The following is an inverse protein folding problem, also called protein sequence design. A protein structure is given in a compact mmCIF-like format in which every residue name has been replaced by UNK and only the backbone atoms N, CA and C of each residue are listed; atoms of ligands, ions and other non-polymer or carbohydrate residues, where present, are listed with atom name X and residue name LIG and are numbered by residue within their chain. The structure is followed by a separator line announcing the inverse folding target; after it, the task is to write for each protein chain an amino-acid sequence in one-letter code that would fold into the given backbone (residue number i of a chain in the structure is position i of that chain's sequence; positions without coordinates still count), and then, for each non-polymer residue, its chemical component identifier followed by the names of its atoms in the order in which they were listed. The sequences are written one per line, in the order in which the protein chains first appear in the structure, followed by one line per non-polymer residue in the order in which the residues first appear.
data_IF_977081144697
#
_entry.id   IF_977081144697
#
_cell.length_a   1.000
_cell.length_b   1.000
_cell.length_c   1.000
_cell.angle_alpha   90.00
_cell.angle_beta   90.00
_cell.angle_gamma   90.00
#
_symmetry.space_group_name_H-M   'P 1'
#
loop_
_entity.id
_entity.type
_entity.pdbx_description
1 polymer ?
#
# COMPACT_ATOMS: atom_id res chain seq x y z
N UNK A 1 -25.84 8.83 -25.77
CA UNK A 1 -25.30 10.46 -25.24
C UNK A 1 -25.28 11.53 -25.54
N UNK A 2 -24.87 12.73 -24.57
CA UNK A 2 -25.26 14.21 -24.64
C UNK A 2 -24.33 14.65 -24.36
N UNK A 3 -24.16 15.46 -25.15
CA UNK A 3 -22.26 16.72 -24.70
C UNK A 3 -23.07 17.50 -24.81
N UNK A 4 -22.37 18.28 -23.69
CA UNK A 4 -22.46 19.94 -23.02
C UNK A 4 -21.23 20.60 -22.94
N UNK A 5 -21.14 21.93 -23.25
CA UNK A 5 -20.47 22.60 -23.56
C UNK A 5 -20.52 23.98 -22.84
N UNK A 6 -19.44 24.41 -21.78
CA UNK A 6 -20.08 25.63 -21.24
C UNK A 6 -18.67 26.09 -21.38
N UNK A 7 -18.72 27.69 -21.98
CA UNK A 7 -17.49 28.34 -22.78
C UNK A 7 -17.91 29.67 -21.91
N UNK A 8 -16.48 29.79 -20.92
CA UNK A 8 -16.14 31.36 -20.30
C UNK A 8 -15.14 32.14 -21.34
N UNK A 9 -15.61 33.66 -20.69
CA UNK A 9 -14.87 34.15 -21.19
C UNK A 9 -12.67 35.00 -21.05
N UNK A 10 -12.55 35.55 -21.57
CA UNK A 10 -10.98 35.31 -21.51
C UNK A 10 -10.64 35.92 -20.11
N UNK A 11 -10.53 34.82 -19.03
CA UNK A 11 -9.44 35.52 -17.97
C UNK A 11 -10.42 34.46 -16.42
N UNK A 12 -10.66 33.48 -17.29
CA UNK A 12 -11.56 32.66 -16.21
C UNK A 12 -11.22 31.43 -16.61
N UNK A 13 -10.57 30.48 -15.06
CA UNK A 13 -10.15 29.45 -14.88
C UNK A 13 -10.80 28.29 -14.22
N UNK A 14 -11.40 27.71 -15.46
CA UNK A 14 -12.62 26.54 -14.88
C UNK A 14 -11.57 25.24 -14.00
N UNK A 15 -10.61 25.25 -13.98
CA UNK A 15 -9.71 23.82 -13.14
C UNK A 15 -10.30 24.61 -11.69
N UNK A 16 -10.82 25.95 -11.48
CA UNK A 16 -10.86 25.89 -9.87
C UNK A 16 -12.31 26.13 -9.94
N UNK A 17 -12.74 25.76 -10.79
CA UNK A 17 -14.63 25.71 -10.77
C UNK A 17 -15.05 24.11 -9.76
N UNK A 18 -15.92 24.49 -8.58
CA UNK A 18 -16.51 23.73 -7.98
C UNK A 18 -17.64 22.53 -8.58
N UNK A 19 -17.58 21.57 -9.44
CA UNK A 19 -18.59 20.59 -10.54
C UNK A 19 -19.42 19.87 -9.37
N UNK A 20 -20.58 19.44 -9.53
CA UNK A 20 -21.30 18.45 -8.93
C UNK A 20 -21.93 18.40 -9.94
N UNK A 21 -21.96 16.85 -10.08
CA UNK A 21 -22.97 15.63 -10.96
C UNK A 21 -24.20 14.95 -10.13
N UNK A 22 -25.03 14.60 -10.47
CA UNK A 22 -25.82 13.47 -10.12
C UNK A 22 -26.75 13.03 -11.16
N UNK A 23 -27.45 12.47 -11.20
CA UNK A 23 -28.56 11.45 -11.89
C UNK A 23 -29.26 12.09 -12.76
N UNK A 24 -29.96 13.42 -12.22
CA UNK A 24 -30.73 14.53 -12.91
C UNK A 24 -30.17 15.75 -12.67
N UNK A 25 -29.01 16.14 -12.04
CA UNK A 25 -28.34 17.00 -11.61
C UNK A 25 -27.28 18.22 -11.85
N UNK A 26 -26.65 19.17 -12.77
CA UNK A 26 -25.94 19.57 -12.50
C UNK A 26 -25.36 20.96 -12.35
N UNK A 27 -24.46 20.94 -11.06
CA UNK A 27 -24.14 22.32 -10.46
C UNK A 27 -22.78 22.69 -10.80
N UNK A 28 -22.41 23.99 -11.17
CA UNK A 28 -21.11 24.35 -11.41
C UNK A 28 -21.08 25.50 -10.68
N UNK A 29 -20.22 25.75 -10.18
CA UNK A 29 -19.82 26.95 -9.16
C UNK A 29 -18.63 27.35 -9.60
N UNK A 30 -18.40 28.22 -10.33
CA UNK A 30 -16.86 29.22 -10.61
C UNK A 30 -17.34 30.69 -10.85
N UNK A 31 -17.13 30.93 -9.78
CA UNK A 31 -17.20 32.62 -9.18
C UNK A 31 -16.55 33.22 -10.74
N UNK A 32 -17.36 34.61 -11.04
CA UNK A 32 -18.73 34.75 -10.40
C UNK A 32 -19.74 34.29 -10.97
N UNK A 33 -19.26 32.84 -11.95
CA UNK A 33 -20.62 32.45 -12.61
C UNK A 33 -21.00 30.74 -11.89
N UNK A 34 -22.31 30.76 -11.77
CA UNK A 34 -23.03 30.05 -11.11
C UNK A 34 -23.94 29.44 -11.91
N UNK A 35 -24.33 27.76 -12.31
CA UNK A 35 -25.39 27.36 -12.86
C UNK A 35 -25.63 25.74 -12.15
N UNK A 36 -27.07 25.80 -12.21
CA UNK A 36 -27.74 24.55 -11.53
C UNK A 36 -29.14 24.24 -12.54
N UNK A 37 -28.59 23.44 -13.26
CA UNK A 37 -29.10 22.44 -14.33
C UNK A 37 -29.83 21.21 -14.08
N UNK A 38 -31.23 21.29 -14.02
CA UNK A 38 -32.38 19.79 -13.56
C UNK A 38 -32.03 19.50 -14.92
N UNK A 39 -31.15 18.33 -15.27
CA UNK A 39 -31.57 17.47 -16.78
C UNK A 39 -33.08 17.28 -16.55
N UNK A 40 -33.27 17.31 -18.32
CA UNK A 40 -34.79 16.88 -18.84
C UNK A 40 -34.68 14.70 -18.34
N UNK A 41 -33.96 14.02 -18.44
CA UNK A 41 -34.09 13.10 -17.95
C UNK A 41 -32.66 12.73 -17.29
N UNK A 42 -32.77 11.29 -16.87
CA UNK A 42 -31.71 11.15 -15.88
C UNK A 42 -30.63 10.06 -16.68
N UNK A 43 -29.20 10.23 -16.23
CA UNK A 43 -28.14 10.28 -16.64
C UNK A 43 -27.22 9.00 -15.81
N UNK A 44 -26.41 8.10 -16.35
CA UNK A 44 -25.33 7.42 -15.61
C UNK A 44 -24.09 7.88 -15.40
N UNK A 45 -24.36 8.53 -14.19
CA UNK A 45 -23.48 9.17 -13.29
C UNK A 45 -22.03 8.54 -13.70
N UNK A 46 -21.88 7.07 -13.31
CA UNK A 46 -20.74 6.43 -13.12
C UNK A 46 -19.85 6.08 -14.84
N UNK A 47 -20.72 6.13 -16.07
CA UNK A 47 -20.26 6.04 -16.94
C UNK A 47 -20.44 7.61 -17.68
N UNK A 48 -20.89 8.85 -17.41
CA UNK A 48 -20.78 10.26 -17.32
C UNK A 48 -19.08 10.61 -17.41
N UNK A 49 -19.05 11.67 -18.11
CA UNK A 49 -17.30 12.44 -17.71
C UNK A 49 -17.61 13.63 -18.24
N UNK A 50 -16.95 14.16 -16.98
CA UNK A 50 -16.73 15.85 -16.87
C UNK A 50 -14.64 16.06 -17.45
N UNK A 51 -14.68 16.88 -18.42
CA UNK A 51 -13.19 17.29 -18.57
C UNK A 51 -13.92 18.62 -18.56
N UNK A 52 -12.81 19.17 -17.45
CA UNK A 52 -12.30 21.13 -16.94
C UNK A 52 -11.00 21.00 -18.46
N UNK A 53 -11.19 22.15 -19.30
CA UNK A 53 -10.00 22.91 -20.20
C UNK A 53 -9.76 24.27 -19.81
N UNK A 54 -8.79 24.40 -20.59
CA UNK A 54 -8.40 26.05 -20.08
C UNK A 54 -9.63 27.20 -20.45
N UNK A 55 -10.43 26.83 -21.16
CA UNK A 55 -11.58 28.00 -21.12
C UNK A 55 -12.91 27.31 -21.13
N UNK A 56 -13.39 26.06 -20.81
CA UNK A 56 -14.21 25.17 -21.22
C UNK A 56 -14.73 24.57 -20.38
N UNK A 57 -15.51 23.74 -19.83
CA UNK A 57 -16.14 22.48 -18.98
C UNK A 57 -16.80 21.81 -19.92
N UNK A 58 -16.33 20.66 -20.72
CA UNK A 58 -17.05 19.36 -20.80
C UNK A 58 -17.45 18.24 -20.54
N UNK A 59 -18.90 18.09 -20.74
CA UNK A 59 -19.56 16.80 -20.38
C UNK A 59 -19.86 16.11 -21.29
N UNK A 60 -19.88 15.34 -20.94
CA UNK A 60 -20.01 13.76 -21.89
C UNK A 60 -20.94 12.85 -21.11
N UNK A 61 -22.70 13.38 -21.24
CA UNK A 61 -23.71 12.39 -19.77
C UNK A 61 -23.85 11.38 -20.92
N UNK A 62 -23.85 10.35 -20.18
CA UNK A 62 -24.42 9.05 -20.93
C UNK A 62 -26.07 8.76 -20.18
N UNK A 63 -26.44 9.03 -21.33
CA UNK A 63 -28.30 8.68 -20.68
C UNK A 63 -28.77 7.52 -19.87
N UNK A 64 -29.67 7.75 -18.90
CA UNK A 64 -29.94 6.26 -18.46
C UNK A 64 -31.01 5.68 -19.31
N UNK A 65 -31.48 6.11 -19.95
CA UNK A 65 -32.59 5.61 -20.89
C UNK A 65 -32.43 5.97 -22.44
N UNK A 66 -33.24 4.90 -23.43
CA UNK A 66 -32.91 5.28 -24.67
C UNK A 66 -34.15 6.29 -25.45
N UNK A 67 -34.02 7.65 -24.59
CA UNK A 67 -34.99 8.98 -24.84
C UNK A 67 -34.14 9.89 -25.63
N UNK A 68 -35.03 10.26 -26.38
CA UNK A 68 -34.95 12.03 -27.09
C UNK A 68 -34.55 13.21 -26.10
N UNK A 69 -33.91 13.90 -26.01
CA UNK A 69 -33.79 15.43 -25.35
C UNK A 69 -33.95 16.26 -25.85
N UNK A 70 -35.23 16.87 -25.97
CA UNK A 70 -35.49 17.96 -26.98
C UNK A 70 -34.59 19.31 -26.05
N UNK A 71 -34.96 19.27 -24.98
CA UNK A 71 -33.99 20.46 -24.28
C UNK A 71 -33.01 19.56 -23.53
N UNK A 72 -32.06 20.05 -23.20
CA UNK A 72 -30.74 19.62 -21.90
C UNK A 72 -31.74 19.72 -20.59
N UNK A 73 -32.53 21.19 -20.11
CA UNK A 73 -32.91 21.34 -19.24
C UNK A 73 -34.07 20.99 -18.91
N UNK A 74 -34.76 20.54 -17.53
CA UNK A 74 -36.35 20.24 -17.46
C UNK A 74 -37.39 21.66 -17.47
N UNK A 75 -38.26 21.51 -18.60
CA UNK A 75 -38.89 22.91 -18.73
C UNK A 75 -40.35 22.82 -17.50
N UNK A 76 -40.07 23.64 -16.44
CA UNK A 76 -40.71 23.74 -15.47
C UNK A 76 -41.79 24.83 -15.87
N UNK A 77 -43.20 24.91 -15.69
CA UNK A 77 -44.08 26.10 -15.34
C UNK A 77 -44.10 27.00 -13.88
N UNK A 78 -43.83 28.26 -14.06
CA UNK A 78 -42.68 29.24 -13.00
C UNK A 78 -43.21 29.37 -11.72
N UNK A 79 -44.38 29.18 -11.43
CA UNK A 79 -44.88 29.89 -9.84
C UNK A 79 -45.03 28.64 -8.76
N UNK A 80 -45.18 27.83 -9.12
CA UNK A 80 -45.17 26.86 -7.62
C UNK A 80 -43.92 26.07 -7.16
N UNK A 81 -42.73 26.09 -7.81
CA UNK A 81 -41.77 24.87 -7.59
C UNK A 81 -40.61 25.37 -6.89
N UNK A 82 -40.11 26.70 -6.43
CA UNK A 82 -39.32 26.68 -5.64
C UNK A 82 -38.54 26.41 -4.69
N UNK A 83 -39.91 25.77 -3.79
CA UNK A 83 -39.38 24.92 -2.64
C UNK A 83 -39.37 23.64 -2.12
N UNK A 84 -40.19 22.78 -3.84
CA UNK A 84 -40.23 21.58 -3.96
C UNK A 84 -38.83 21.39 -4.62
N UNK A 85 -38.29 22.26 -5.56
CA UNK A 85 -36.74 22.25 -5.94
C UNK A 85 -35.54 22.63 -5.05
N UNK A 86 -35.96 23.08 -3.97
CA UNK A 86 -34.62 22.95 -2.97
C UNK A 86 -35.14 21.86 -2.37
N UNK A 87 -35.73 21.12 -2.08
CA UNK A 87 -36.78 19.91 -1.02
C UNK A 87 -35.24 18.58 -2.14
N UNK A 88 -35.80 18.46 -3.43
CA UNK A 88 -35.54 17.78 -4.41
C UNK A 88 -33.71 17.88 -4.87
N UNK A 89 -32.94 18.98 -4.72
CA UNK A 89 -31.53 19.34 -4.24
C UNK A 89 -31.40 18.52 -3.16
N UNK A 90 -31.94 18.74 -1.88
CA UNK A 90 -31.42 18.28 -0.79
C UNK A 90 -31.80 16.50 0.01
N UNK A 91 -32.57 16.30 -0.77
CA UNK A 91 -32.58 15.12 -0.75
C UNK A 91 -31.60 13.93 -1.92
N UNK A 92 -31.35 14.82 -3.19
CA UNK A 92 -30.65 14.21 -3.84
C UNK A 92 -28.95 14.22 -3.41
N UNK A 93 -28.37 15.69 -2.70
CA UNK A 93 -26.87 15.83 -2.07
C UNK A 93 -26.99 14.61 -0.65
N UNK A 94 -28.11 14.69 0.36
CA UNK A 94 -28.10 13.40 0.99
C UNK A 94 -28.07 12.24 0.24
N UNK A 95 -28.81 11.61 -0.63
CA UNK A 95 -28.48 10.37 -1.04
C UNK A 95 -26.95 10.18 -1.62
N UNK A 96 -26.66 11.22 -2.30
CA UNK A 96 -24.81 11.59 -2.81
C UNK A 96 -24.11 10.95 -1.74
N UNK A 97 -23.87 11.69 -0.42
CA UNK A 97 -23.80 11.57 0.59
C UNK A 97 -23.87 10.62 1.19
N UNK A 98 -24.51 9.90 1.51
CA UNK A 98 -24.74 8.18 2.38
C UNK A 98 -23.83 7.72 0.85
N UNK A 99 -24.26 8.05 0.25
CA UNK A 99 -23.79 6.58 -1.04
C UNK A 99 -21.99 6.86 -0.55
N UNK A 100 -21.06 7.93 -0.61
CA UNK A 100 -19.82 8.52 -0.54
C UNK A 100 -19.60 7.52 0.48
N UNK A 101 -20.48 8.07 1.72
CA UNK A 101 -20.07 7.06 2.75
C UNK A 101 -19.70 5.66 2.97
N UNK A 102 -20.57 5.26 2.52
CA UNK A 102 -21.09 3.63 2.26
C UNK A 102 -19.74 3.19 1.44
N UNK A 103 -19.59 4.09 0.08
CA UNK A 103 -18.07 3.66 -0.89
C UNK A 103 -17.46 3.12 0.34
N UNK A 104 -16.95 4.95 1.01
CA UNK A 104 -15.87 5.07 1.76
C UNK A 104 -15.63 3.85 2.92
N UNK A 105 -16.32 3.06 3.31
CA UNK A 105 -16.50 2.21 4.86
C UNK A 105 -16.47 1.00 3.95
N UNK A 106 -17.18 0.19 2.50
CA UNK A 106 -16.49 -0.83 1.68
C UNK A 106 -15.11 -0.71 1.73
N UNK A 107 -14.16 0.29 1.29
CA UNK A 107 -13.28 0.29 1.39
C UNK A 107 -11.96 -0.37 2.43
N UNK A 108 -12.80 0.33 3.52
CA UNK A 108 -11.87 0.09 4.76
C UNK A 108 -12.55 -1.00 5.32
N UNK A 109 -13.62 -1.43 4.77
CA UNK A 109 -13.91 -3.36 5.23
C UNK A 109 -12.98 -3.97 4.48
N UNK A 110 -12.92 -3.61 2.97
CA UNK A 110 -12.12 -4.70 2.13
C UNK A 110 -10.53 -4.30 2.95
N UNK A 111 -10.04 -3.68 3.25
CA UNK A 111 -8.71 -3.22 3.75
C UNK A 111 -8.41 -4.04 4.98
N UNK A 112 -9.21 -3.33 6.13
CA UNK A 112 -9.05 -4.33 6.96
C UNK A 112 -9.35 -5.86 6.57
N UNK A 113 -10.08 -6.55 5.87
CA UNK A 113 -10.11 -8.08 5.69
C UNK A 113 -9.05 -8.28 4.99
N UNK A 114 -8.70 -7.79 4.10
CA UNK A 114 -7.30 -8.22 2.76
C UNK A 114 -5.96 -8.05 4.48
N UNK A 115 -5.95 -7.66 4.93
CA UNK A 115 -4.45 -7.51 6.05
C UNK A 115 -5.15 -8.55 7.16
N UNK A 116 -6.38 -8.68 7.18
CA UNK A 116 -6.89 -10.12 8.53
C UNK A 116 -6.04 -11.12 7.94
N UNK A 117 -6.37 -11.43 6.51
CA UNK A 117 -5.54 -12.47 5.91
C UNK A 117 -4.19 -12.75 5.48
N UNK A 118 -3.70 -11.31 5.34
CA UNK A 118 -2.17 -11.36 5.37
C UNK A 118 -1.40 -11.78 7.10
N UNK A 119 -2.22 -11.51 7.92
CA UNK A 119 -1.57 -11.50 9.54
C UNK A 119 -2.34 -13.13 10.04
N UNK A 120 -3.24 -13.89 9.33
CA UNK A 120 -3.52 -15.39 9.67
C UNK A 120 -2.25 -16.13 8.66
N UNK A 121 -2.61 -15.92 7.42
CA UNK A 121 -0.79 -16.48 6.83
C UNK A 121 0.35 -16.26 7.78
N UNK A 122 1.07 -15.02 7.88
CA UNK A 122 1.88 -15.22 8.83
C UNK A 122 1.87 -15.81 10.37
N UNK A 123 0.93 -16.26 10.66
CA UNK A 123 0.81 -17.04 12.38
C UNK A 123 1.01 -18.70 11.70
N UNK A 124 -0.50 -18.99 10.85
CA UNK A 124 0.42 -20.18 9.98
C UNK A 124 1.83 -20.78 9.81
N UNK A 125 2.22 -19.62 9.09
CA UNK A 125 3.69 -19.74 8.67
C UNK A 125 4.47 -20.11 9.96
N UNK A 126 4.59 -18.89 10.99
CA UNK A 126 5.06 -19.33 12.15
C UNK A 126 5.04 -20.11 12.61
N UNK A 127 3.81 -20.76 12.91
CA UNK A 127 3.47 -22.25 13.57
C UNK A 127 4.40 -22.97 13.45
N UNK A 128 4.14 -23.19 12.21
CA UNK A 128 4.63 -24.19 10.91
C UNK A 128 6.42 -24.30 11.61
N UNK A 129 7.14 -23.07 11.49
CA UNK A 129 8.35 -23.11 11.68
C UNK A 129 8.59 -23.38 13.27
N UNK A 130 7.57 -22.94 14.12
CA UNK A 130 8.02 -23.63 15.61
C UNK A 130 7.84 -24.89 15.75
N UNK A 131 7.04 -25.55 14.98
CA UNK A 131 7.02 -27.20 15.50
C UNK A 131 8.29 -28.09 14.81
N UNK A 132 8.83 -26.99 13.62
CA UNK A 132 10.21 -27.89 13.19
C UNK A 132 10.88 -27.36 14.20
N UNK A 133 11.44 -26.62 14.17
CA UNK A 133 12.20 -25.88 15.15
C UNK A 133 12.17 -27.04 16.45
N UNK A 134 11.27 -27.22 16.96
CA UNK A 134 10.97 -28.20 17.92
C UNK A 134 11.45 -29.43 17.91
N UNK A 135 11.05 -29.99 16.79
CA UNK A 135 11.17 -31.23 16.17
C UNK A 135 12.57 -31.71 16.10
N UNK A 136 13.49 -30.87 15.48
CA UNK A 136 14.51 -30.62 14.83
C UNK A 136 15.62 -30.67 16.80
N UNK A 137 15.07 -29.94 17.10
CA UNK A 137 15.83 -29.81 18.84
C UNK A 137 15.97 -31.33 19.68
N UNK A 138 14.22 -31.38 19.38
CA UNK A 138 14.30 -33.12 20.34
C UNK A 138 15.37 -33.95 19.41
N UNK A 139 15.84 -33.82 18.12
CA UNK A 139 16.51 -34.91 17.62
C UNK A 139 17.65 -34.24 18.02
N UNK A 140 18.33 -33.41 18.19
CA UNK A 140 19.67 -33.00 18.28
C UNK A 140 19.79 -33.44 19.81
N UNK A 141 18.94 -33.30 20.79
CA UNK A 141 19.32 -33.11 21.75
C UNK A 141 19.18 -34.74 22.22
N UNK A 142 18.76 -36.10 21.64
CA UNK A 142 18.51 -37.00 21.39
C UNK A 142 19.67 -37.61 20.37
N UNK A 143 20.29 -37.47 19.22
CA UNK A 143 21.44 -37.38 18.90
C UNK A 143 22.75 -37.00 19.88
N UNK A 144 22.46 -35.94 20.60
CA UNK A 144 23.61 -35.75 21.74
C UNK A 144 23.88 -36.73 22.86
N UNK A 145 22.67 -36.94 23.29
CA UNK A 145 22.64 -38.04 24.22
C UNK A 145 22.81 -39.84 24.40
N UNK A 146 22.84 -40.30 22.56
CA UNK A 146 23.36 -41.24 22.14
C UNK A 146 24.54 -41.38 22.08
N UNK A 147 25.58 -40.07 21.45
CA UNK A 147 26.63 -39.97 21.33
C UNK A 147 27.80 -39.78 22.72
N UNK A 148 27.27 -39.35 23.50
CA UNK A 148 27.51 -39.53 24.93
C UNK A 148 27.64 -41.31 25.65
N UNK A 149 26.93 -41.51 25.68
CA UNK A 149 26.30 -42.94 25.90
C UNK A 149 27.63 -43.54 25.11
N UNK A 150 27.30 -43.44 23.68
CA UNK A 150 28.27 -43.94 23.60
C UNK A 150 30.35 -44.05 23.23
N UNK A 151 30.19 -42.72 23.69
CA UNK A 151 31.73 -42.42 23.94
C UNK A 151 32.30 -43.09 25.71
N UNK A 152 31.02 -43.12 26.69
CA UNK A 152 31.09 -43.55 27.63
C UNK A 152 31.82 -45.10 27.46
N UNK A 153 30.60 -45.87 26.51
CA UNK A 153 30.66 -47.00 26.20
C UNK A 153 32.47 -47.54 25.66
N UNK A 154 32.84 -46.35 25.03
CA UNK A 154 33.99 -46.83 24.43
C UNK A 154 35.10 -46.42 25.59
N UNK A 155 35.20 -45.96 26.38
CA UNK A 155 35.93 -45.64 27.08
C UNK A 155 35.95 -46.64 28.64
N UNK A 156 34.91 -47.47 28.80
CA UNK A 156 34.65 -48.38 29.74
C UNK A 156 35.06 -50.18 29.12
N UNK A 157 35.15 -49.62 27.78
CA UNK A 157 35.96 -51.09 27.27
C UNK A 157 37.23 -50.86 27.04
N UNK A 158 38.13 -49.51 26.65
CA UNK A 158 39.29 -49.42 27.02
C UNK A 158 40.29 -49.29 28.68
N UNK A 159 39.29 -49.59 29.25
CA UNK A 159 39.14 -49.68 31.13
C UNK A 159 39.79 -51.12 31.20
N UNK A 160 39.10 -52.11 29.86
CA UNK A 160 39.03 -53.35 30.39
C UNK A 160 40.22 -54.03 29.74
N UNK A 161 41.48 -53.46 29.06
CA UNK A 161 42.23 -53.82 27.85
C UNK A 161 43.67 -52.75 28.44
N UNK A 162 44.11 -52.49 29.64
CA UNK A 162 45.42 -52.14 30.11
C UNK A 162 46.04 -52.84 31.29
N UNK A 163 45.81 -54.45 30.96
CA UNK A 163 46.78 -55.07 31.98
C UNK A 163 47.37 -55.66 31.03
N UNK A 164 48.36 -55.11 30.54
CA UNK A 164 50.07 -55.58 30.58
C UNK A 164 51.06 -54.55 29.66
N UNK A 165 52.12 -54.25 30.31
CA UNK A 165 53.03 -53.43 30.33
C UNK A 165 53.49 -53.43 28.64
N UNK A 166 53.92 -51.66 28.42
CA UNK A 166 54.75 -51.32 27.36
C UNK A 166 55.13 -50.12 27.80
N UNK A 167 55.96 -49.69 28.37
CA UNK A 167 57.12 -48.63 28.77
C UNK A 167 57.30 -48.28 26.86
N UNK A 168 56.65 -47.41 26.33
CA UNK A 168 56.72 -46.55 25.21
C UNK A 168 57.44 -45.10 25.92
N UNK A 169 58.93 -45.15 25.45
CA UNK A 169 59.74 -44.08 25.16
C UNK A 169 58.72 -42.84 25.30
N UNK A 170 59.01 -41.62 25.50
CA UNK A 170 58.47 -39.97 25.85
C UNK A 170 58.97 -39.96 24.18
N UNK A 171 57.74 -40.30 23.27
CA UNK A 171 58.08 -39.89 21.90
C UNK A 171 57.96 -38.25 21.63
N UNK A 172 58.83 -37.85 21.21
CA UNK A 172 59.07 -36.06 21.38
C UNK A 172 58.13 -35.24 21.41
N UNK A 173 58.17 -33.97 22.38
CA UNK A 173 56.94 -33.12 22.70
C UNK A 173 57.22 -32.69 21.26
N UNK A 174 55.99 -32.51 20.18
CA UNK A 174 56.07 -31.87 19.21
C UNK A 174 56.29 -30.41 18.89
N UNK A 175 56.94 -30.34 17.63
CA UNK A 175 57.37 -29.01 17.89
C UNK A 175 56.89 -27.98 17.81
N UNK A 176 57.15 -26.87 18.28
CA UNK A 176 55.97 -25.89 18.69
C UNK A 176 55.87 -24.92 17.14
N UNK A 177 54.67 -24.85 16.40
CA UNK A 177 54.40 -24.29 15.09
C UNK A 177 55.45 -23.04 14.92
N UNK A 178 56.12 -22.82 14.37
CA UNK A 178 56.49 -21.68 13.98
C UNK A 178 55.42 -20.63 13.51
N UNK A 179 55.52 -19.62 14.49
CA UNK A 179 54.18 -18.34 14.10
C UNK A 179 55.30 -17.48 13.26
N UNK A 180 54.24 -17.02 11.97
CA UNK A 180 54.39 -16.13 10.94
C UNK A 180 53.27 -15.10 11.20
N UNK A 181 53.83 -13.62 11.08
CA UNK A 181 52.95 -12.50 11.17
C UNK A 181 52.71 -12.23 9.45
N UNK A 182 51.32 -12.84 9.56
CA UNK A 182 50.57 -12.62 7.96
C UNK A 182 50.14 -11.08 7.97
N UNK A 183 50.67 -9.91 7.18
CA UNK A 183 50.65 -8.60 6.63
C UNK A 183 49.24 -8.65 6.29
N UNK A 184 47.96 -8.35 6.43
CA UNK A 184 46.85 -7.76 5.67
C UNK A 184 46.66 -6.91 5.01
N UNK A 185 46.85 -6.34 4.12
CA UNK A 185 46.46 -5.16 3.70
C UNK A 185 44.98 -5.00 3.22
N UNK A 186 43.97 -4.43 3.65
CA UNK A 186 42.86 -4.38 3.71
C UNK A 186 42.20 -3.17 2.29
N UNK A 187 41.62 -3.89 1.32
CA UNK A 187 41.65 -3.51 0.18
C UNK A 187 40.22 -2.25 0.73
N UNK A 188 40.26 -1.62 -0.22
CA UNK A 188 39.23 0.23 -0.16
C UNK A 188 38.19 -0.44 -0.77
N UNK A 189 37.48 -1.21 0.19
CA UNK A 189 36.41 -1.22 -0.18
C UNK A 189 35.24 -0.31 -0.20
N UNK A 190 35.14 0.73 -1.34
CA UNK A 190 33.68 1.41 -1.40
C UNK A 190 32.77 0.86 -1.95
N UNK A 191 32.37 -0.36 -0.61
CA UNK A 191 30.86 -0.25 -0.80
C UNK A 191 30.33 0.73 -1.03
N UNK A 192 29.34 0.90 -1.52
CA UNK A 192 28.22 2.01 -1.79
C UNK A 192 27.51 1.30 -0.45
N UNK A 193 27.31 2.54 0.01
CA UNK A 193 26.63 1.74 1.60
C UNK A 193 24.91 2.33 0.71
N UNK A 194 24.49 0.77 0.97
CA UNK A 194 22.86 0.38 0.76
C UNK A 194 22.22 1.69 0.46
N UNK A 195 22.06 2.67 -0.24
CA UNK A 195 21.22 3.40 0.10
C UNK A 195 19.95 3.15 0.47
N UNK A 196 19.31 3.65 1.51
CA UNK A 196 17.55 3.26 1.28
C UNK A 196 16.96 4.42 0.46
N UNK A 197 16.79 4.13 -0.65
CA UNK A 197 15.91 4.34 -1.48
C UNK A 197 14.81 5.30 -0.64
N UNK A 198 14.03 4.69 0.39
CA UNK A 198 13.24 5.36 0.98
C UNK A 198 13.39 6.82 1.88
N UNK A 199 14.67 7.37 1.95
CA UNK A 199 15.15 8.61 2.62
C UNK A 199 15.32 9.48 1.68
N UNK A 200 16.25 9.07 0.63
CA UNK A 200 16.24 10.26 -0.37
C UNK A 200 15.34 11.38 -0.61
N UNK A 201 14.88 11.68 -0.68
CA UNK A 201 13.80 12.74 -0.76
C UNK A 201 14.45 13.76 0.53
N UNK A 202 14.43 12.88 2.06
CA UNK A 202 14.43 13.88 3.04
C UNK A 202 16.23 14.66 2.93
N UNK A 203 17.29 13.75 2.39
CA UNK A 203 18.23 13.72 2.18
C UNK A 203 18.46 15.09 1.43
N UNK A 204 17.49 15.11 0.17
CA UNK A 204 17.84 16.11 -0.46
C UNK A 204 17.07 17.45 0.03
N UNK A 205 16.03 17.22 0.43
CA UNK A 205 15.52 18.58 1.13
C UNK A 205 16.78 18.98 2.43
N UNK A 206 17.27 18.41 3.21
CA UNK A 206 18.52 18.65 4.28
C UNK A 206 19.58 18.71 3.76
N UNK A 207 20.19 18.80 2.40
CA UNK A 207 20.40 19.19 1.49
C UNK A 207 20.49 20.85 1.42
N UNK A 208 19.20 20.89 0.64
CA UNK A 208 18.73 22.70 0.32
C UNK A 208 19.25 22.94 1.76
N UNK A 209 18.19 22.93 2.78
CA UNK A 209 18.63 23.64 3.98
C UNK A 209 19.80 23.74 4.69
N UNK A 210 20.97 22.92 4.20
CA UNK A 210 22.40 23.89 4.47
C UNK A 210 23.10 24.73 3.64
N UNK A 211 22.63 24.96 2.37
CA UNK A 211 23.10 25.49 1.22
C UNK A 211 22.25 26.61 1.17
N UNK A 212 20.96 27.09 1.73
CA UNK A 212 20.43 28.16 1.98
C UNK A 212 20.61 28.91 3.39
N UNK A 213 21.69 28.25 4.08
CA UNK A 213 22.39 28.65 5.48
C UNK A 213 23.74 29.20 5.11
N UNK A 214 24.02 29.44 4.10
CA UNK A 214 25.14 30.28 3.58
C UNK A 214 24.80 31.49 3.09
#
# INVERSE_FOLDING_TARGET
EVHVQIIFSKGYNPKRSHIFTSNDFIKINCPPFFREIFLSHPINEPQSRCRLLQNEIRFILIKSAIEEWETLEKIEKHSDNIHKKKEDIENMLRIAHIRQQQEAQEKLEKKVLVKRKDVEKIIKRESEIRLKTSENDREIIQHGKNNIEEIQLKKDKEQTTLEKTKELTINSIPHIRSQETITVEFTNRRFPTPKRESQNDLEDEWIRNQLQKK
#
